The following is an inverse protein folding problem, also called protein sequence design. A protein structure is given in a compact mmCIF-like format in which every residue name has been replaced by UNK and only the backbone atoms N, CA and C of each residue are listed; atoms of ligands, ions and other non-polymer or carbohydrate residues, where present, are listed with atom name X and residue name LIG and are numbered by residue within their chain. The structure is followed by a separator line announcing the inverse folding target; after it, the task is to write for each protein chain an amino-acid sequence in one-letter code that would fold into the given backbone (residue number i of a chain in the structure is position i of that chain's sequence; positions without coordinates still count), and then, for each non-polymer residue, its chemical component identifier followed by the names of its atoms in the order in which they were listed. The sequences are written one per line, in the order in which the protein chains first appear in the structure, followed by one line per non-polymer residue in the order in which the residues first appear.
data_IF_043003585264
#
_entry.id   IF_043003585264
#
_cell.length_a   1.000
_cell.length_b   1.000
_cell.length_c   1.000
_cell.angle_alpha   90.00
_cell.angle_beta   90.00
_cell.angle_gamma   90.00
#
_symmetry.space_group_name_H-M   'P 1'
#
loop_
_entity.id
_entity.type
_entity.pdbx_description
1 polymer ?
#
# COMPACT_ATOMS: atom_id res chain seq x y z
N UNK A 1 8.05 17.74 -2.81
CA UNK A 1 9.08 18.52 -2.28
C UNK A 1 9.02 19.83 -1.82
N UNK A 2 8.20 21.00 -2.68
CA UNK A 2 7.59 22.42 -2.21
C UNK A 2 7.40 22.44 -1.16
N UNK A 3 6.25 20.94 -0.83
CA UNK A 3 5.47 21.37 0.27
C UNK A 3 6.87 20.95 1.92
N UNK A 4 7.45 20.15 1.69
CA UNK A 4 8.21 19.82 2.38
C UNK A 4 9.60 21.60 2.52
N UNK A 5 10.23 21.91 1.80
CA UNK A 5 10.79 23.24 1.97
C UNK A 5 9.72 24.32 2.74
N UNK A 6 8.54 24.42 2.32
CA UNK A 6 7.86 25.27 3.33
C UNK A 6 7.59 24.84 4.91
N UNK A 7 7.50 23.69 4.80
CA UNK A 7 7.49 23.12 6.00
C UNK A 7 8.53 23.15 7.41
N UNK A 8 9.64 23.46 6.59
CA UNK A 8 11.07 23.20 7.31
C UNK A 8 11.17 24.81 7.35
N UNK A 9 11.63 25.65 6.55
CA UNK A 9 11.33 27.02 6.38
C UNK A 9 9.93 27.75 7.72
N UNK A 10 8.64 27.46 7.58
CA UNK A 10 8.16 27.44 8.89
C UNK A 10 8.37 27.50 9.99
N UNK A 11 9.00 26.33 10.39
CA UNK A 11 9.62 25.89 11.88
C UNK A 11 10.61 26.66 12.00
N UNK A 12 11.74 26.91 11.36
CA UNK A 12 12.77 27.44 11.44
C UNK A 12 12.48 29.00 12.20
N UNK A 13 11.05 29.66 10.99
CA UNK A 13 11.05 30.82 11.43
C UNK A 13 10.41 30.97 12.59
N UNK A 14 9.64 29.93 12.84
CA UNK A 14 8.82 29.66 13.99
C UNK A 14 9.89 30.18 15.38
N UNK A 15 10.87 29.08 15.53
CA UNK A 15 12.13 28.88 16.11
C UNK A 15 12.48 30.39 16.55
N UNK A 16 13.12 31.10 15.41
CA UNK A 16 13.62 32.61 15.71
C UNK A 16 12.80 33.42 15.93
N UNK A 17 11.38 33.28 15.73
CA UNK A 17 10.58 34.40 16.27
C UNK A 17 10.27 34.60 17.99
N UNK A 18 10.16 32.51 18.36
CA UNK A 18 10.16 32.58 20.00
C UNK A 18 11.31 32.98 20.50
N UNK A 19 12.81 32.71 19.44
CA UNK A 19 13.95 33.63 20.45
C UNK A 19 14.08 34.95 20.90
N UNK A 20 13.26 36.12 19.25
CA UNK A 20 13.55 37.02 20.01
C UNK A 20 12.21 37.80 20.27
N UNK A 21 10.66 36.78 21.03
CA UNK A 21 9.96 37.74 21.88
C UNK A 21 10.36 36.33 23.01
N UNK A 22 11.41 36.15 23.47
CA UNK A 22 12.35 35.92 24.74
C UNK A 22 12.99 36.99 25.05
N UNK A 23 14.11 37.55 23.71
CA UNK A 23 15.12 38.31 24.11
C UNK A 23 14.15 39.60 24.57
N UNK A 24 13.23 40.34 24.14
CA UNK A 24 11.99 41.17 24.15
C UNK A 24 11.61 40.76 26.12
N UNK A 25 11.57 40.08 26.77
CA UNK A 25 10.71 39.78 27.05
C UNK A 25 9.45 39.40 27.23
N UNK A 26 9.02 39.62 25.91
CA UNK A 26 7.11 39.44 25.66
C UNK A 26 6.69 38.02 26.40
N UNK A 27 7.43 36.67 26.18
CA UNK A 27 6.73 35.97 26.92
C UNK A 27 7.85 35.22 28.22
N UNK A 28 7.89 34.13 28.73
CA UNK A 28 8.49 33.92 29.94
C UNK A 28 9.08 32.50 29.51
N UNK A 29 10.08 31.80 30.15
CA UNK A 29 10.63 30.73 29.97
C UNK A 29 9.82 29.39 29.50
N UNK A 30 8.50 29.41 30.59
CA UNK A 30 7.69 28.17 30.49
C UNK A 30 6.84 28.14 29.52
N UNK A 31 6.66 29.65 29.01
CA UNK A 31 5.84 29.82 27.81
C UNK A 31 6.45 29.19 26.35
N UNK A 32 8.35 30.07 26.46
CA UNK A 32 8.80 29.45 25.06
C UNK A 32 8.63 28.28 25.22
N UNK A 33 9.03 27.41 25.78
CA UNK A 33 8.82 25.84 26.10
C UNK A 33 7.98 24.77 25.96
N UNK A 34 6.51 25.46 26.12
CA UNK A 34 5.48 24.83 25.82
C UNK A 34 4.76 25.11 24.18
N UNK A 35 5.67 26.69 23.86
CA UNK A 35 5.54 26.85 22.35
C UNK A 35 6.46 25.50 21.62
N UNK A 36 7.51 25.18 21.97
CA UNK A 36 8.63 24.75 21.12
C UNK A 36 7.85 23.58 20.86
N UNK A 37 7.49 22.50 22.06
CA UNK A 37 7.08 21.60 22.24
C UNK A 37 6.00 21.45 21.20
N UNK A 38 4.94 22.71 21.67
CA UNK A 38 3.68 22.55 20.29
C UNK A 38 3.68 22.27 18.87
N UNK A 39 5.18 23.44 18.24
CA UNK A 39 5.63 23.43 17.18
C UNK A 39 6.23 21.53 16.90
N UNK A 40 7.02 21.13 17.47
CA UNK A 40 7.70 20.20 17.51
C UNK A 40 6.51 19.17 16.88
N UNK A 41 5.53 18.78 18.00
CA UNK A 41 4.58 18.09 17.89
C UNK A 41 3.66 17.99 16.51
N UNK A 42 3.58 18.97 16.53
CA UNK A 42 2.47 19.80 15.03
C UNK A 42 3.60 19.33 13.83
N UNK A 43 4.66 19.49 13.96
CA UNK A 43 5.79 19.43 12.53
C UNK A 43 5.66 18.27 12.58
N UNK A 44 5.92 17.46 13.17
CA UNK A 44 6.22 15.44 12.95
C UNK A 44 4.59 14.92 12.40
N UNK A 45 3.63 15.59 12.83
CA UNK A 45 2.09 15.30 12.02
C UNK A 45 2.12 15.28 10.93
N UNK A 46 2.63 16.73 10.51
CA UNK A 46 2.63 17.40 9.34
C UNK A 46 3.13 16.89 8.32
N UNK A 47 4.83 16.52 8.73
CA UNK A 47 6.05 15.95 8.23
C UNK A 47 5.24 14.50 7.79
N UNK A 48 4.73 13.82 8.44
CA UNK A 48 4.00 12.52 8.23
C UNK A 48 3.21 12.22 7.05
N UNK A 49 2.39 13.53 7.32
CA UNK A 49 1.33 13.70 6.21
C UNK A 49 1.63 14.30 4.87
N UNK A 50 2.86 14.68 5.02
CA UNK A 50 3.79 15.22 3.65
C UNK A 50 4.19 13.76 2.92
N UNK A 51 5.01 13.07 3.63
CA UNK A 51 5.73 12.48 3.10
C UNK A 51 4.81 11.03 3.35
N UNK A 52 3.59 10.45 3.46
CA UNK A 52 2.45 10.13 3.24
C UNK A 52 1.59 9.91 2.12
N UNK A 53 1.60 11.70 1.38
CA UNK A 53 0.22 11.67 0.15
C UNK A 53 0.40 10.75 -0.34
N UNK A 54 1.55 9.04 -0.72
CA UNK A 54 1.01 7.70 -1.25
C UNK A 54 0.27 7.22 -0.23
N UNK A 55 -0.74 7.84 0.78
CA UNK A 55 -1.69 7.45 1.53
C UNK A 55 -2.47 6.61 0.56
N UNK A 56 -2.98 5.07 1.57
CA UNK A 56 -3.51 4.46 1.24
C UNK A 56 -5.39 4.98 0.97
N UNK A 57 -5.62 6.36 0.73
CA UNK A 57 -6.87 7.07 0.86
C UNK A 57 -6.65 7.31 -1.26
N UNK A 58 -5.71 7.09 -1.59
CA UNK A 58 -5.18 6.64 -2.94
C UNK A 58 -5.54 5.40 -3.76
N UNK A 59 -5.49 4.43 -2.65
CA UNK A 59 -6.14 3.07 -3.27
C UNK A 59 -7.76 2.87 -3.69
N UNK A 60 -8.59 3.85 -2.98
CA UNK A 60 -9.94 3.86 -3.22
C UNK A 60 -10.44 3.76 -4.74
N UNK A 61 -9.90 4.17 -5.27
CA UNK A 61 -9.66 4.09 -7.01
C UNK A 61 -9.61 2.72 -7.85
N UNK A 62 -8.87 2.17 -7.40
CA UNK A 62 -8.14 0.82 -7.47
C UNK A 62 -9.45 -0.26 -8.26
N UNK A 63 -10.88 -0.08 -7.28
CA UNK A 63 -11.69 -1.36 -7.70
C UNK A 63 -12.46 -0.52 -8.28
N UNK A 64 -12.51 1.12 -8.68
CA UNK A 64 -13.01 1.47 -10.56
C UNK A 64 -12.59 0.78 -11.63
N UNK A 65 -11.60 0.05 -11.38
CA UNK A 65 -10.68 -0.61 -12.92
C UNK A 65 -10.79 -2.20 -12.45
N UNK A 66 -11.39 -2.68 -11.34
CA UNK A 66 -11.31 -4.17 -11.18
C UNK A 66 -12.70 -4.40 -11.86
N UNK A 67 -12.85 -5.26 -13.09
CA UNK A 67 -14.41 -5.80 -13.86
C UNK A 67 -15.09 -6.86 -12.64
N UNK A 68 -16.11 -7.31 -12.62
CA UNK A 68 -16.84 -7.95 -12.00
C UNK A 68 -16.18 -9.48 -12.45
N UNK A 69 -15.92 -10.17 -13.64
CA UNK A 69 -15.30 -11.00 -14.06
C UNK A 69 -13.80 -11.40 -13.38
N UNK A 70 -12.70 -10.79 -13.66
CA UNK A 70 -11.64 -10.88 -13.45
C UNK A 70 -11.49 -11.50 -11.97
N UNK A 71 -9.90 -12.44 -12.12
CA UNK A 71 -9.64 -12.67 -10.87
C UNK A 71 -8.64 -11.88 -10.13
N UNK A 72 -8.65 -11.81 -8.88
CA UNK A 72 -7.93 -11.15 -8.40
C UNK A 72 -6.84 -12.26 -7.44
N UNK A 73 -5.50 -11.62 -7.88
CA UNK A 73 -4.78 -12.49 -7.33
C UNK A 73 -3.39 -11.98 -6.53
N UNK A 74 -3.46 -12.29 -5.27
CA UNK A 74 -2.05 -11.93 -4.25
C UNK A 74 -0.73 -13.01 -4.71
N UNK A 75 0.32 -12.07 -5.14
CA UNK A 75 1.50 -13.40 -5.82
C UNK A 75 2.70 -12.91 -4.71
N UNK A 76 2.95 -14.73 -4.29
CA UNK A 76 4.08 -14.39 -3.09
C UNK A 76 4.34 -13.77 -1.83
N UNK A 77 3.01 -13.03 -1.48
CA UNK A 77 2.52 -12.72 -0.43
C UNK A 77 1.07 -12.01 0.12
N UNK A 78 0.66 -11.98 1.34
CA UNK A 78 -1.02 -11.64 1.66
C UNK A 78 -0.79 -10.24 1.98
N UNK A 79 -2.09 -9.60 1.37
CA UNK A 79 -2.28 -8.32 1.60
C UNK A 79 -3.59 -8.30 2.19
N UNK A 80 -2.97 -8.03 4.30
CA UNK A 80 -4.34 -8.43 5.06
C UNK A 80 -5.60 -6.85 4.55
N UNK A 81 -5.15 -5.49 4.40
CA UNK A 81 -5.81 -4.59 3.69
C UNK A 81 -6.47 -4.12 2.83
N UNK A 82 -5.95 -5.26 2.22
CA UNK A 82 -6.10 -4.80 0.49
C UNK A 82 -7.61 -4.77 0.04
N UNK A 83 -8.27 -6.25 0.93
CA UNK A 83 -9.46 -6.95 -0.18
C UNK A 83 -10.62 -6.25 0.91
N UNK A 84 -10.11 -5.28 2.16
CA UNK A 84 -11.34 -4.34 2.61
C UNK A 84 -11.62 -2.87 1.85
N UNK A 85 -10.08 -2.82 1.47
CA UNK A 85 -9.75 -1.09 1.30
C UNK A 85 -10.50 -1.37 -0.51
N UNK A 86 -10.55 -2.34 -0.80
CA UNK A 86 -11.27 -2.44 -2.61
C UNK A 86 -12.89 -3.02 -2.58
N UNK A 87 -13.37 -3.72 -1.13
CA UNK A 87 -14.52 -3.47 -0.81
C UNK A 87 -14.89 -5.09 -1.61
N UNK A 88 -13.71 -5.88 -1.52
CA UNK A 88 -13.73 -7.33 -2.34
C UNK A 88 -15.13 -8.03 -2.20
N UNK A 89 -16.11 -8.06 -2.97
CA UNK A 89 -17.23 -9.20 -2.87
C UNK A 89 -16.85 -10.50 -3.27
N UNK A 90 -15.38 -11.07 -3.87
CA UNK A 90 -15.02 -12.01 -3.91
C UNK A 90 -13.99 -12.27 -3.60
N UNK A 91 -13.53 -13.76 -3.45
CA UNK A 91 -12.69 -14.29 -2.61
C UNK A 91 -11.04 -13.88 -3.80
N UNK A 92 -9.61 -14.27 -3.07
CA UNK A 92 -8.71 -13.92 -3.49
C UNK A 92 -7.97 -14.88 -3.93
N UNK A 93 -7.93 -14.99 -4.93
CA UNK A 93 -6.58 -16.35 -5.33
C UNK A 93 -5.14 -16.04 -4.95
N UNK A 94 -4.49 -17.01 -4.16
CA UNK A 94 -3.42 -16.79 -2.95
C UNK A 94 -2.33 -17.40 -4.51
N UNK A 95 -1.26 -16.91 -4.87
CA UNK A 95 0.08 -17.69 -5.40
C UNK A 95 0.84 -17.75 -4.58
N UNK A 96 1.58 -18.65 -4.32
CA UNK A 96 2.58 -19.31 -3.36
C UNK A 96 3.10 -20.63 -3.80
N UNK A 97 4.39 -20.87 -3.38
CA UNK A 97 5.05 -22.04 -3.37
C UNK A 97 4.54 -23.08 -1.90
N UNK A 98 2.91 -23.04 -2.11
CA UNK A 98 2.20 -24.12 -0.94
C UNK A 98 3.12 -25.23 -0.33
N UNK A 99 3.94 -26.27 -1.60
CA UNK A 99 4.91 -27.10 -0.66
C UNK A 99 6.10 -26.33 -0.03
N UNK A 100 6.70 -25.22 0.04
CA UNK A 100 7.61 -24.93 0.76
C UNK A 100 7.58 -23.61 1.02
N UNK A 101 6.25 -23.97 2.09
CA UNK A 101 5.90 -22.76 3.24
C UNK A 101 6.65 -22.39 4.23
N UNK A 102 7.21 -20.96 4.43
CA UNK A 102 8.00 -20.86 5.16
C UNK A 102 7.01 -21.06 6.97
N UNK A 103 7.46 -21.16 8.12
CA UNK A 103 6.99 -21.56 9.61
C UNK A 103 6.17 -20.50 10.25
N UNK A 104 7.00 -19.33 10.12
CA UNK A 104 6.32 -18.23 10.64
C UNK A 104 6.11 -17.18 9.00
N UNK A 105 4.68 -17.60 8.33
CA UNK A 105 4.24 -16.30 7.33
C UNK A 105 2.79 -16.41 7.27
N UNK A 106 2.19 -15.53 6.67
CA UNK A 106 0.77 -15.79 6.32
C UNK A 106 0.53 -17.13 5.74
N UNK A 107 1.50 -17.41 4.64
CA UNK A 107 0.81 -18.57 3.73
C UNK A 107 0.92 -19.56 4.54
N UNK A 108 1.69 -20.04 5.99
CA UNK A 108 1.64 -20.98 7.12
C UNK A 108 0.30 -21.33 7.66
N UNK A 109 0.10 -19.55 8.00
CA UNK A 109 -1.70 -19.71 8.53
C UNK A 109 -2.66 -19.65 7.78
N UNK A 110 -2.15 -19.89 6.22
CA UNK A 110 -3.42 -19.96 5.49
C UNK A 110 -3.50 -21.90 5.25
N UNK A 111 -2.19 -22.28 5.13
CA UNK A 111 -2.43 -23.68 4.84
C UNK A 111 -2.99 -24.80 6.19
N UNK A 112 -2.68 -24.03 7.10
CA UNK A 112 -3.29 -24.41 8.22
C UNK A 112 -4.89 -24.18 8.91
N UNK A 113 -5.29 -23.01 7.98
CA UNK A 113 -6.56 -22.85 8.18
C UNK A 113 -7.34 -24.02 7.22
N UNK A 114 -7.11 -23.98 6.03
CA UNK A 114 -7.58 -25.32 5.13
C UNK A 114 -7.52 -26.65 6.33
N UNK A 115 -7.22 -26.97 7.20
CA UNK A 115 -7.43 -28.65 8.02
C UNK A 115 -8.91 -27.78 8.36
N UNK A 116 -9.63 -26.70 8.40
CA UNK A 116 -10.52 -26.04 9.17
C UNK A 116 -12.09 -25.94 7.90
N UNK A 117 -11.43 -25.54 6.68
CA UNK A 117 -11.68 -25.17 5.32
C UNK A 117 -11.15 -25.48 4.16
N UNK A 118 -11.69 -27.00 3.96
CA UNK A 118 -10.69 -27.72 2.59
C UNK A 118 -10.98 -27.22 1.98
N UNK A 119 -12.56 -26.76 1.19
CA UNK A 119 -12.61 -26.38 0.02
C UNK A 119 -12.42 -25.20 -0.67
N UNK A 120 -11.30 -24.19 0.38
CA UNK A 120 -10.87 -23.31 0.34
C UNK A 120 -9.74 -23.76 -0.91
N UNK A 121 -9.19 -24.63 -0.70
CA UNK A 121 -7.82 -25.38 -1.64
C UNK A 121 -7.87 -24.83 -2.84
N UNK A 122 -9.14 -24.52 -3.39
CA UNK A 122 -9.69 -24.07 -5.00
C UNK A 122 -8.55 -22.76 -5.67
N UNK A 123 -8.62 -21.77 -4.05
CA UNK A 123 -7.81 -20.39 -4.37
C UNK A 123 -6.37 -20.17 -4.11
N UNK A 124 -6.00 -21.60 -3.72
CA UNK A 124 -4.46 -21.70 -3.65
C UNK A 124 -4.04 -21.84 -5.10
N UNK A 125 -3.01 -21.08 -5.52
CA UNK A 125 -2.79 -21.46 -6.69
C UNK A 125 -1.01 -21.08 -6.97
N UNK A 126 -0.45 -22.87 -7.64
CA UNK A 126 0.83 -22.32 -8.24
C UNK A 126 1.43 -21.52 -9.40
N UNK A 127 2.57 -21.04 -9.40
CA UNK A 127 2.59 -19.92 -10.67
C UNK A 127 2.30 -20.23 -11.75
N UNK A 128 2.65 -22.05 -11.81
CA UNK A 128 1.88 -22.55 -13.03
C UNK A 128 0.63 -22.41 -13.28
N UNK A 129 -0.55 -22.02 -12.44
CA UNK A 129 -1.78 -22.20 -12.37
C UNK A 129 -2.50 -20.12 -13.03
N UNK A 130 -1.39 -19.49 -12.23
CA UNK A 130 -1.42 -18.33 -12.45
C UNK A 130 -0.91 -18.50 -14.04
N UNK A 131 -0.15 -18.93 -14.46
CA UNK A 131 0.44 -18.50 -15.97
C UNK A 131 -0.62 -18.98 -16.93
N UNK A 132 -1.22 -20.36 -16.47
CA UNK A 132 -2.14 -20.92 -17.83
C UNK A 132 -2.93 -20.03 -17.67
N UNK A 133 -3.69 -19.72 -16.30
CA UNK A 133 -4.81 -18.61 -16.36
C UNK A 133 -4.98 -17.23 -17.41
N UNK A 134 -3.40 -16.61 -17.01
CA UNK A 134 -3.06 -15.56 -18.17
C UNK A 134 -2.70 -15.73 -19.51
N UNK A 135 -2.62 -16.94 -19.59
CA UNK A 135 -2.20 -17.41 -21.24
C UNK A 135 -3.81 -17.94 -21.56
N UNK A 136 -4.74 -17.93 -20.72
CA UNK A 136 -5.99 -18.59 -21.07
C UNK A 136 -6.84 -17.14 -21.71
N UNK A 137 -6.02 -15.85 -21.84
CA UNK A 137 -6.51 -14.50 -21.96
C UNK A 137 -7.86 -14.16 -20.83
N UNK A 138 -7.89 -14.85 -19.72
CA UNK A 138 -8.75 -14.09 -18.66
C UNK A 138 -7.89 -12.99 -18.18
N UNK A 139 -9.03 -12.15 -17.64
CA UNK A 139 -8.73 -11.16 -16.94
C UNK A 139 -8.12 -11.28 -15.15
N UNK A 140 -7.17 -10.95 -15.43
CA UNK A 140 -6.20 -11.07 -14.06
C UNK A 140 -5.81 -9.97 -13.75
N UNK A 141 -5.88 -9.51 -12.49
CA UNK A 141 -5.33 -8.60 -11.25
C UNK A 141 -4.31 -9.14 -10.60
N UNK A 142 -2.94 -8.82 -10.27
CA UNK A 142 -2.08 -9.33 -10.01
C UNK A 142 -1.48 -7.99 -9.00
N UNK A 143 -1.79 -8.56 -7.64
CA UNK A 143 -1.17 -7.81 -6.38
C UNK A 143 0.15 -8.19 -6.43
N UNK A 144 1.28 -7.77 -6.10
CA UNK A 144 2.70 -8.08 -5.96
C UNK A 144 3.25 -7.18 -4.74
N UNK A 145 4.59 -7.79 -4.07
CA UNK A 145 5.01 -6.88 -3.40
C UNK A 145 5.92 -5.75 -4.66
N UNK A 146 6.29 -4.70 -4.38
CA UNK A 146 6.84 -3.54 -4.97
C UNK A 146 8.39 -4.74 -6.08
N UNK A 147 8.22 -4.58 -7.01
CA UNK A 147 9.56 -5.09 -8.24
C UNK A 147 9.24 -6.96 -7.47
N UNK A 148 8.73 -7.56 -7.00
CA UNK A 148 8.60 -8.35 -6.91
C UNK A 148 7.42 -9.79 -7.77
N UNK A 149 7.21 -9.05 -8.48
CA UNK A 149 6.20 -9.90 -9.61
C UNK A 149 7.38 -9.54 -11.16
N UNK A 150 7.29 -10.96 -11.73
CA UNK A 150 7.98 -10.45 -13.03
C UNK A 150 7.46 -10.59 -14.23
N UNK A 151 6.68 -9.58 -14.03
CA UNK A 151 5.38 -9.75 -15.66
C UNK A 151 6.39 -9.85 -16.92
N UNK A 152 6.09 -10.80 -17.62
CA UNK A 152 6.73 -11.15 -18.84
C UNK A 152 5.62 -10.85 -19.96
N UNK A 153 4.33 -10.36 -19.21
CA UNK A 153 3.40 -9.63 -21.03
C UNK A 153 3.71 -8.17 -21.17
N UNK A 154 4.16 -7.98 -22.54
CA UNK A 154 4.00 -6.61 -22.98
C UNK A 154 3.01 -5.49 -22.52
N UNK A 155 1.88 -6.27 -22.68
CA UNK A 155 0.63 -5.93 -22.62
C UNK A 155 0.03 -5.32 -21.33
N UNK A 156 0.61 -5.76 -20.14
CA UNK A 156 0.32 -5.63 -18.71
C UNK A 156 0.42 -4.14 -18.49
N UNK A 157 -0.81 -3.59 -18.19
CA UNK A 157 -0.54 -1.99 -16.98
C UNK A 157 -0.45 -2.44 -16.00
N UNK A 158 0.51 -1.11 -15.21
CA UNK A 158 1.07 -1.85 -14.14
C UNK A 158 0.73 -0.38 -13.98
N UNK A 159 0.10 -0.17 -11.83
CA UNK A 159 -0.11 1.01 -11.29
C UNK A 159 1.06 0.51 -9.76
N UNK A 160 2.26 1.91 -9.81
CA UNK A 160 2.62 1.40 -8.37
C UNK A 160 2.49 2.07 -7.46
N UNK A 161 2.28 1.50 -6.30
CA UNK A 161 2.00 1.58 -4.91
C UNK A 161 3.16 1.40 -4.26
N UNK A 162 3.61 2.28 -2.62
CA UNK A 162 4.11 2.41 -2.00
C UNK A 162 4.67 0.92 -1.43
N UNK A 163 3.82 0.42 -1.29
CA UNK A 163 4.11 -1.18 -0.68
C UNK A 163 3.70 -2.15 -1.59
N UNK A 164 3.10 -2.05 -2.71
CA UNK A 164 2.66 -3.06 -3.92
C UNK A 164 2.70 -2.37 -4.81
N UNK A 165 2.72 -3.55 -6.05
CA UNK A 165 2.46 -3.19 -7.43
C UNK A 165 1.54 -3.38 -7.80
N UNK A 166 0.18 -3.04 -8.40
CA UNK A 166 -0.96 -4.13 -9.00
C UNK A 166 -0.74 -3.80 -10.57
N UNK A 167 -0.79 -4.92 -11.39
CA UNK A 167 -0.24 -5.55 -13.04
C UNK A 167 -1.89 -6.04 -13.07
N UNK A 168 -2.21 -5.44 -14.26
CA UNK A 168 -3.69 -5.49 -14.70
C UNK A 168 -3.52 -6.51 -16.21
N UNK A 169 -3.89 -7.67 -16.31
CA UNK A 169 -3.56 -8.60 -17.44
C UNK A 169 -4.42 -8.90 -18.13
N UNK A 170 -4.74 -8.92 -19.22
CA UNK A 170 -5.87 -9.36 -20.27
C UNK A 170 -6.91 -8.16 -20.17
N UNK A 171 -6.64 -7.35 -19.62
CA UNK A 171 -7.72 -6.36 -19.16
C UNK A 171 -8.01 -5.40 -20.59
N UNK A 172 -9.45 -5.23 -21.09
CA UNK A 172 -9.77 -4.72 -22.26
C UNK A 172 -9.78 -2.60 -22.17
N UNK A 173 -9.74 -2.50 -20.68
CA UNK A 173 -9.93 -1.43 -20.28
C UNK A 173 -8.52 -0.30 -19.72
N UNK A 174 -8.12 0.84 -19.98
CA UNK A 174 -7.25 1.04 -19.87
C UNK A 174 -7.39 2.33 -18.79
N UNK A 175 -5.81 1.67 -17.65
CA UNK A 175 -5.99 2.30 -16.07
C UNK A 175 -5.45 3.57 -16.56
N UNK A 176 -6.03 4.60 -15.96
CA UNK A 176 -5.63 5.63 -15.80
C UNK A 176 -4.25 5.74 -14.70
N UNK A 177 -3.36 6.32 -14.89
CA UNK A 177 -2.68 6.66 -14.19
C UNK A 177 -2.54 7.99 -12.98
#
# INVERSE_FOLDING_TARGET
MEQLYWLGGSVIISIILFMLAYQKQLISHFKLVLAAVIVLCMSISFGVKILDQKNNATQVSLQKYITPDATIVFYNYYFYDAPFLMNLQKPVCLVDDWEHVGLDSSAFQIKDGLLFEPERKQYLWSENNLAQKVQSGQPVVILARTNSYKNSNPHAQVLHYRNYDVYFLNYPQQVQK
#
